data_IF_868159417003
#
_entry.id   IF_868159417003
#
_cell.length_a   1.000
_cell.length_b   1.000
_cell.length_c   1.000
_cell.angle_alpha   90.00
_cell.angle_beta   90.00
_cell.angle_gamma   90.00
#
_symmetry.space_group_name_H-M   'P 1'
#
loop_
_entity.id
_entity.type
_entity.pdbx_description
1 polymer ?
#
# COMPACT_ATOMS: atom_id res chain seq x y z
N UNK A 1 -26.84 -30.17 -9.55
CA UNK A 1 -26.49 -28.67 -10.36
C UNK A 1 -26.03 -27.54 -9.34
N UNK A 2 -24.68 -27.65 -9.13
CA UNK A 2 -23.92 -26.13 -8.69
C UNK A 2 -24.53 -25.08 -9.09
N UNK A 3 -25.12 -24.49 -8.71
CA UNK A 3 -25.48 -23.07 -9.61
C UNK A 3 -23.82 -22.55 -9.26
N UNK A 4 -23.06 -21.65 -10.41
CA UNK A 4 -22.29 -21.26 -10.89
C UNK A 4 -22.39 -19.87 -9.83
N UNK A 5 -21.96 -20.18 -8.67
CA UNK A 5 -22.16 -18.43 -7.39
C UNK A 5 -21.74 -17.56 -8.23
N UNK A 6 -21.94 -16.51 -8.47
CA UNK A 6 -21.25 -15.49 -9.28
C UNK A 6 -20.17 -15.22 -8.13
N UNK A 7 -18.66 -15.22 -8.70
CA UNK A 7 -17.68 -14.57 -7.60
C UNK A 7 -17.79 -13.53 -6.83
N UNK A 8 -17.76 -13.00 -5.65
CA UNK A 8 -18.04 -11.97 -5.34
C UNK A 8 -16.95 -10.54 -6.08
N UNK A 9 -17.60 -9.80 -5.69
CA UNK A 9 -16.64 -7.94 -6.61
C UNK A 9 -16.56 -7.21 -5.01
N UNK A 10 -15.18 -7.02 -4.72
CA UNK A 10 -14.97 -6.36 -3.63
C UNK A 10 -14.21 -5.10 -4.56
N UNK A 11 -14.64 -3.94 -4.29
CA UNK A 11 -13.76 -2.46 -4.53
C UNK A 11 -13.03 -2.17 -2.85
N UNK A 12 -12.37 -2.18 -2.88
CA UNK A 12 -10.88 -1.21 -1.80
C UNK A 12 -10.50 -0.12 -2.17
N UNK A 13 -10.80 1.07 -1.22
CA UNK A 13 -10.13 2.34 -1.56
C UNK A 13 -8.92 2.19 -1.10
N UNK A 14 -7.73 1.87 -1.44
CA UNK A 14 -6.57 1.81 -0.69
C UNK A 14 -6.52 3.31 0.00
N UNK A 15 -5.39 3.05 0.66
CA UNK A 15 -4.62 3.63 2.01
C UNK A 15 -3.35 4.66 0.65
N UNK A 16 -3.08 6.01 1.34
CA UNK A 16 -2.00 6.81 0.35
C UNK A 16 -0.66 6.68 1.01
N UNK A 17 -0.01 5.42 1.73
CA UNK A 17 1.52 5.43 2.08
C UNK A 17 1.38 4.23 2.19
N UNK A 18 2.97 4.01 1.76
CA UNK A 18 3.73 2.37 1.34
C UNK A 18 3.30 1.36 2.54
N UNK A 19 4.08 1.85 3.69
CA UNK A 19 3.53 1.02 4.90
C UNK A 19 2.11 0.75 5.21
N UNK A 20 0.88 1.51 4.77
CA UNK A 20 -0.08 1.43 5.06
C UNK A 20 -0.80 0.27 3.92
N UNK A 21 -0.16 0.49 3.01
CA UNK A 21 -0.65 -0.36 1.69
C UNK A 21 -0.39 -1.87 2.01
N UNK A 22 0.78 -2.04 2.15
CA UNK A 22 1.41 -2.87 2.76
C UNK A 22 0.75 -3.82 4.03
N UNK A 23 0.42 -3.37 4.59
CA UNK A 23 -0.62 -3.52 5.75
C UNK A 23 -2.33 -3.89 5.47
N UNK A 24 -2.31 -2.88 4.23
CA UNK A 24 -3.80 -3.45 3.85
C UNK A 24 -3.66 -4.82 3.06
N UNK A 25 -2.64 -5.77 2.68
CA UNK A 25 -2.82 -7.04 2.19
C UNK A 25 -3.09 -7.69 2.94
N UNK A 26 -3.09 -7.56 4.21
CA UNK A 26 -3.70 -8.70 4.87
C UNK A 26 -5.17 -8.41 5.23
N UNK A 27 -5.59 -7.53 5.03
CA UNK A 27 -7.17 -7.64 4.91
C UNK A 27 -7.17 -8.56 3.11
N UNK A 28 -6.88 -7.94 2.16
CA UNK A 28 -6.99 -8.66 0.89
C UNK A 28 -6.93 -9.95 1.50
N UNK A 29 -5.91 -10.68 1.81
CA UNK A 29 -5.73 -11.81 2.40
C UNK A 29 -6.69 -12.49 3.21
N UNK A 30 -7.32 -11.69 4.28
CA UNK A 30 -8.30 -12.08 4.89
C UNK A 30 -10.17 -12.06 4.14
N UNK A 31 -9.64 -11.57 3.48
CA UNK A 31 -10.86 -10.93 2.56
C UNK A 31 -11.25 -12.49 1.68
N UNK A 32 -9.99 -12.83 0.54
CA UNK A 32 -10.11 -14.26 -0.02
C UNK A 32 -10.24 -15.66 0.65
N UNK A 33 -9.69 -15.00 2.03
CA UNK A 33 -9.72 -16.77 3.01
C UNK A 33 -11.46 -16.88 4.01
N UNK A 34 -12.11 -15.76 3.74
CA UNK A 34 -13.74 -15.45 4.04
C UNK A 34 -14.55 -15.63 2.82
N UNK A 35 -14.10 -15.47 1.53
CA UNK A 35 -15.19 -15.36 0.61
C UNK A 35 -14.27 -15.89 -0.61
N UNK A 36 -13.94 -17.33 -0.90
CA UNK A 36 -13.38 -18.35 -1.51
C UNK A 36 -13.77 -17.49 -3.37
N UNK A 37 -12.88 -17.93 -3.98
CA UNK A 37 -12.48 -16.81 -4.92
C UNK A 37 -13.07 -15.43 -5.45
N UNK A 38 -13.21 -14.79 -4.29
CA UNK A 38 -13.87 -12.97 -4.63
C UNK A 38 -12.94 -12.08 -5.46
N UNK A 39 -12.98 -11.51 -5.89
CA UNK A 39 -12.65 -10.47 -6.74
C UNK A 39 -12.13 -9.56 -6.48
N UNK A 40 -11.21 -9.02 -6.16
CA UNK A 40 -10.51 -7.51 -5.10
C UNK A 40 -9.65 -6.60 -6.37
N UNK A 41 -10.13 -5.37 -6.29
CA UNK A 41 -10.27 -4.42 -7.18
C UNK A 41 -9.52 -3.33 -6.35
N UNK A 42 -8.51 -2.58 -6.61
CA UNK A 42 -7.90 -1.15 -5.52
C UNK A 42 -7.71 -0.44 -5.96
N UNK A 43 -8.61 0.92 -5.57
CA UNK A 43 -8.18 2.05 -6.30
C UNK A 43 -6.82 3.19 -5.22
N UNK A 44 -6.03 3.39 -5.50
CA UNK A 44 -5.28 3.60 -5.10
C UNK A 44 -4.16 4.56 -5.89
N UNK A 45 -3.50 5.91 -5.56
CA UNK A 45 -2.57 6.67 -5.76
C UNK A 45 -1.49 6.16 -7.00
N UNK A 46 -0.85 6.94 -8.41
CA UNK A 46 -0.23 5.89 -9.36
C UNK A 46 0.67 5.08 -8.46
N UNK A 47 1.75 5.55 -7.95
CA UNK A 47 3.08 5.01 -7.48
C UNK A 47 2.82 3.25 -6.81
N UNK A 48 1.40 3.43 -6.31
CA UNK A 48 0.79 2.16 -5.64
C UNK A 48 0.78 0.85 -6.59
N UNK A 49 1.32 1.01 -8.17
CA UNK A 49 0.75 0.45 -8.94
C UNK A 49 1.54 -0.70 -8.93
N UNK A 50 3.01 -0.28 -8.81
CA UNK A 50 4.15 -1.79 -8.65
C UNK A 50 4.48 -2.01 -7.29
N UNK A 51 3.64 -1.85 -5.68
CA UNK A 51 3.24 -2.03 -4.75
C UNK A 51 2.10 -3.61 -5.27
N UNK A 52 1.13 -2.78 -6.03
CA UNK A 52 -0.26 -3.74 -5.83
C UNK A 52 -0.15 -4.97 -6.81
N UNK A 53 0.70 -4.46 -7.99
CA UNK A 53 1.28 -5.70 -8.96
C UNK A 53 1.94 -6.98 -8.04
N UNK A 54 2.63 -6.53 -7.12
CA UNK A 54 3.00 -7.57 -6.04
C UNK A 54 2.20 -8.53 -5.03
N UNK A 55 1.14 -8.10 -5.22
CA UNK A 55 -0.43 -8.75 -4.28
C UNK A 55 -0.76 -9.98 -4.82
N UNK A 56 -0.84 -11.16 -4.51
CA UNK A 56 -1.61 -12.20 -5.20
C UNK A 56 -3.52 -11.90 -5.01
N UNK A 57 -3.55 -10.88 -4.07
CA UNK A 57 -4.55 -10.84 -3.92
C UNK A 57 -5.73 -10.11 -4.73
N UNK A 58 -4.82 -9.08 -5.15
CA UNK A 58 -4.92 -7.95 -6.45
C UNK A 58 -5.50 -8.15 -7.10
N UNK A 59 -6.97 -8.44 -7.77
CA UNK A 59 -7.17 -8.63 -9.39
C UNK A 59 -6.89 -6.97 -10.27
N UNK A 60 -7.22 -6.24 -9.94
CA UNK A 60 -7.31 -5.16 -10.81
C UNK A 60 -6.49 -3.98 -9.73
N UNK A 61 -5.52 -2.53 -10.27
CA UNK A 61 -5.63 -1.68 -9.94
C UNK A 61 -6.30 -0.75 -10.57
N UNK A 62 -6.85 0.46 -10.51
CA UNK A 62 -7.01 1.65 -10.24
C UNK A 62 -6.61 2.83 -10.13
N UNK A 63 -6.15 3.82 -10.36
CA UNK A 63 -5.49 4.87 -10.68
C UNK A 63 -6.29 5.75 -10.04
N UNK A 64 -6.00 6.47 -8.44
CA UNK A 64 -6.46 7.70 -8.59
C UNK A 64 -5.99 8.87 -8.94
N UNK A 65 -6.44 10.20 -10.02
CA UNK A 65 -5.65 10.53 -10.49
C UNK A 65 -5.05 11.98 -9.77
N UNK A 66 -5.11 11.77 -8.21
CA UNK A 66 -5.30 12.71 -7.55
C UNK A 66 -4.27 12.30 -6.67
N UNK A 67 -3.54 13.45 -6.05
CA UNK A 67 -2.63 13.74 -5.13
C UNK A 67 -2.92 13.42 -3.65
N UNK A 68 -2.44 13.18 -2.74
CA UNK A 68 -2.43 13.11 -1.54
C UNK A 68 -3.23 14.56 -1.10
N UNK A 69 -4.43 14.40 0.17
CA UNK A 69 -4.73 15.88 0.37
C UNK A 69 -5.83 16.55 -0.51
N UNK A 70 -5.77 16.12 -2.28
CA UNK A 70 -6.64 16.67 -3.22
C UNK A 70 -7.76 16.35 -2.87
N UNK A 71 -9.24 16.91 -2.82
CA UNK A 71 -10.48 17.21 -2.76
C UNK A 71 -11.14 16.66 -4.10
N UNK A 72 -10.90 17.69 -4.59
CA UNK A 72 -11.21 17.41 -6.62
C UNK A 72 -12.42 16.29 -6.55
N UNK A 73 -13.42 16.95 -6.42
CA UNK A 73 -15.02 15.94 -6.03
C UNK A 73 -15.84 15.06 -7.19
N UNK A 74 -15.14 16.53 -8.33
CA UNK A 74 -15.92 16.01 -9.96
C UNK A 74 -14.75 15.10 -10.35
N UNK A 75 -13.57 15.22 -10.33
CA UNK A 75 -12.96 13.57 -10.19
C UNK A 75 -13.29 12.54 -9.68
N UNK A 76 -13.40 12.34 -8.16
CA UNK A 76 -14.04 11.45 -7.57
C UNK A 76 -15.08 10.74 -8.07
N UNK A 77 -16.16 11.79 -8.69
CA UNK A 77 -17.35 11.46 -8.88
C UNK A 77 -17.20 10.71 -10.16
N UNK A 78 -16.92 11.39 -11.00
CA UNK A 78 -16.65 10.90 -12.26
C UNK A 78 -15.73 9.42 -12.84
N UNK A 79 -14.77 9.37 -11.57
CA UNK A 79 -14.16 7.88 -11.65
C UNK A 79 -15.19 6.63 -11.12
N UNK A 80 -15.96 7.39 -9.66
CA UNK A 80 -16.65 6.43 -9.38
C UNK A 80 -17.80 6.20 -10.01
N UNK A 81 -18.25 6.96 -10.89
CA UNK A 81 -19.42 6.99 -12.34
C UNK A 81 -18.75 5.42 -13.10
N UNK A 82 -17.63 5.81 -13.58
CA UNK A 82 -16.96 5.13 -14.37
C UNK A 82 -17.11 3.42 -14.06
N UNK A 83 -16.47 3.01 -12.78
CA UNK A 83 -16.86 1.93 -12.36
C UNK A 83 -18.06 1.09 -11.89
N UNK A 84 -19.14 1.89 -12.36
CA UNK A 84 -20.46 1.10 -12.28
C UNK A 84 -20.79 -0.14 -13.06
N UNK A 85 -20.29 -0.27 -14.47
CA UNK A 85 -20.11 -1.60 -15.25
C UNK A 85 -19.27 -2.71 -14.77
N UNK A 86 -18.70 -2.24 -13.54
CA UNK A 86 -17.83 -3.54 -12.61
C UNK A 86 -18.81 -4.08 -11.77
N UNK A 87 -20.15 -3.46 -10.98
CA UNK A 87 -21.12 -4.20 -10.64
C UNK A 87 -20.63 -4.63 -9.53
N UNK A 88 -20.15 -3.93 -8.63
CA UNK A 88 -19.15 -4.44 -7.44
C UNK A 88 -20.25 -4.28 -6.22
N UNK A 89 -20.45 -5.79 -5.94
CA UNK A 89 -21.36 -5.66 -4.05
C UNK A 89 -20.52 -5.18 -3.06
N UNK A 90 -19.45 -4.95 -3.21
CA UNK A 90 -19.41 -4.39 -1.70
C UNK A 90 -17.80 -3.39 -1.92
N UNK A 91 -17.68 -2.27 -1.02
CA UNK A 91 -16.54 -1.22 -0.99
C UNK A 91 -16.18 -1.53 0.59
N UNK A 92 -14.89 -1.19 0.39
CA UNK A 92 -14.10 -1.09 1.87
C UNK A 92 -13.43 -0.16 1.54
N UNK A 93 -13.57 1.01 2.88
CA UNK A 93 -13.33 2.16 2.79
C UNK A 93 -11.90 2.90 3.75
N UNK A 94 -10.94 2.36 3.36
CA UNK A 94 -9.98 2.19 4.37
C UNK A 94 -9.12 3.80 5.13
N UNK A 95 -9.44 4.98 4.43
CA UNK A 95 -8.98 5.89 4.14
C UNK A 95 -9.69 6.54 5.15
N UNK A 96 -9.81 7.50 6.20
CA UNK A 96 -11.13 8.03 7.06
C UNK A 96 -11.42 9.43 6.61
N UNK A 97 -10.69 10.06 5.53
CA UNK A 97 -11.67 10.91 4.79
C UNK A 97 -13.00 10.97 4.11
N UNK A 98 -13.46 12.40 3.97
CA UNK A 98 -15.32 11.87 3.89
C UNK A 98 -14.59 11.67 2.36
N UNK A 99 -13.96 12.22 1.44
CA UNK A 99 -13.78 12.64 0.48
C UNK A 99 -13.24 10.80 -0.21
N UNK A 100 -12.81 10.05 0.28
CA UNK A 100 -12.68 8.51 0.43
C UNK A 100 -13.76 7.96 -0.25
N UNK A 101 -14.63 7.72 0.29
CA UNK A 101 -15.90 7.53 0.05
C UNK A 101 -16.43 8.11 -0.97
N UNK A 102 -15.92 9.13 -1.79
CA UNK A 102 -17.43 9.74 -3.08
C UNK A 102 -17.26 8.90 -4.36
N UNK A 103 -15.76 7.51 -4.41
CA UNK A 103 -15.70 7.23 -5.30
C UNK A 103 -16.73 5.61 -5.12
N UNK A 104 -17.03 4.95 -4.12
CA UNK A 104 -17.96 3.61 -3.72
C UNK A 104 -19.10 4.61 -4.03
N UNK A 105 -19.34 5.55 -3.52
CA UNK A 105 -20.86 6.07 -3.49
C UNK A 105 -20.94 6.33 -4.86
N UNK A 106 -20.61 7.47 -5.50
CA UNK A 106 -20.83 7.30 -7.08
C UNK A 106 -21.24 6.03 -7.94
N UNK A 107 -20.14 5.31 -7.50
CA UNK A 107 -19.94 3.38 -8.37
C UNK A 107 -21.17 2.97 -8.42
N UNK A 108 -22.50 3.56 -6.72
CA UNK A 108 -23.65 3.02 -6.55
C UNK A 108 -23.22 1.55 -5.75
N UNK A 109 -22.35 1.43 -5.23
CA UNK A 109 -22.04 -0.03 -4.82
C UNK A 109 -23.03 -0.17 -3.49
N UNK A 110 -23.45 -1.28 -3.01
CA UNK A 110 -24.85 -1.58 -2.45
C UNK A 110 -24.12 -1.51 -0.93
N UNK A 111 -22.99 -2.06 -0.57
CA UNK A 111 -22.03 -2.33 1.08
C UNK A 111 -21.41 -1.56 0.71
N UNK A 112 -21.08 -0.48 1.84
CA UNK A 112 -19.96 0.78 1.76
C UNK A 112 -19.52 0.54 2.93
N UNK A 113 -18.69 -0.50 3.31
CA UNK A 113 -18.32 -0.60 4.70
C UNK A 113 -16.56 0.47 5.18
N UNK A 114 -17.14 1.26 6.00
CA UNK A 114 -15.89 1.90 6.71
C UNK A 114 -15.78 2.28 8.09
N UNK A 115 -14.55 2.88 8.71
CA UNK A 115 -14.95 3.65 9.93
C UNK A 115 -15.30 4.81 9.75
N UNK A 116 -15.98 5.37 10.70
CA UNK A 116 -17.01 6.78 10.92
C UNK A 116 -15.89 7.77 10.10
N UNK A 117 -14.49 8.22 10.76
CA UNK A 117 -13.71 9.25 9.96
C UNK A 117 -14.58 10.57 10.44
N UNK A 118 -14.64 11.13 9.25
CA UNK A 118 -15.00 12.54 9.26
C UNK A 118 -16.58 12.53 8.72
N UNK A 119 -17.15 11.85 9.53
CA UNK A 119 -18.80 11.72 9.69
C UNK A 119 -19.14 11.19 8.40
N UNK A 120 -19.28 10.21 7.60
CA UNK A 120 -19.31 10.00 6.41
C UNK A 120 -20.74 9.19 5.98
N UNK A 121 -21.83 9.66 6.46
CA UNK A 121 -23.02 9.52 6.99
C UNK A 121 -23.64 9.77 5.43
N UNK A 122 -24.37 8.95 4.68
CA UNK A 122 -24.40 8.84 3.20
C UNK A 122 -23.75 8.00 2.54
N UNK A 123 -22.70 8.36 2.29
CA UNK A 123 -21.69 7.96 1.52
C UNK A 123 -21.18 6.56 1.94
N UNK A 124 -21.04 6.11 2.97
CA UNK A 124 -21.07 4.81 3.97
C UNK A 124 -22.18 4.88 4.36
N UNK A 125 -22.71 3.54 4.46
CA UNK A 125 -23.88 2.57 5.03
C UNK A 125 -23.89 1.69 5.78
N UNK A 126 -22.46 0.94 6.05
CA UNK A 126 -21.89 0.46 7.10
C UNK A 126 -20.84 0.95 7.76
N UNK A 127 -21.16 1.70 8.83
CA UNK A 127 -20.09 2.74 9.62
C UNK A 127 -19.55 2.10 10.96
N UNK A 128 -18.22 1.44 10.76
CA UNK A 128 -17.82 1.26 11.91
C UNK A 128 -17.42 1.85 12.95
N UNK A 129 -17.38 1.83 14.14
CA UNK A 129 -16.90 2.78 15.25
C UNK A 129 -15.32 2.11 15.41
N UNK A 130 -13.87 3.02 15.92
CA UNK A 130 -12.85 2.82 16.11
C UNK A 130 -12.74 2.25 17.86
N UNK A 131 -12.84 1.44 18.32
CA UNK A 131 -11.89 1.50 18.93
C UNK A 131 -10.77 0.87 19.45
N UNK A 132 -9.98 1.98 19.59
CA UNK A 132 -8.45 2.80 19.60
C UNK A 132 -8.13 1.36 21.15
N UNK A 133 -8.73 1.01 22.22
CA UNK A 133 -8.27 0.50 22.92
C UNK A 133 -8.05 -1.25 22.81
N UNK A 134 -9.06 -1.38 22.09
CA UNK A 134 -9.28 -2.73 21.40
C UNK A 134 -8.53 -2.64 20.08
N UNK A 135 -7.76 -2.00 18.97
CA UNK A 135 -7.70 -2.07 17.90
C UNK A 135 -6.60 -1.16 17.68
N UNK A 136 -5.03 -1.57 18.76
CA UNK A 136 -4.09 -0.76 18.93
C UNK A 136 -2.98 -0.27 17.53
N UNK A 137 -3.09 -1.51 16.89
CA UNK A 137 -2.26 -1.79 15.42
C UNK A 137 -3.24 -1.39 14.57
N UNK A 138 -1.90 -0.78 13.23
CA UNK A 138 -3.21 -0.35 12.04
C UNK A 138 -3.69 -1.48 11.36
N UNK A 139 -2.66 -2.82 11.46
CA UNK A 139 -3.20 -3.81 10.79
C UNK A 139 -4.33 -4.79 11.46
N UNK A 140 -4.27 -4.22 12.40
CA UNK A 140 -6.02 -4.71 13.20
C UNK A 140 -7.10 -4.11 12.52
N UNK A 141 -6.99 -3.14 12.12
CA UNK A 141 -7.80 -1.91 12.29
C UNK A 141 -8.39 -2.35 10.42
N UNK A 142 -7.51 -2.32 9.83
CA UNK A 142 -7.75 -2.61 8.23
C UNK A 142 -8.45 -4.36 8.34
N UNK A 143 -7.79 -5.11 8.72
CA UNK A 143 -8.28 -6.82 9.12
C UNK A 143 -10.00 -7.06 9.32
N UNK A 144 -10.23 -6.05 10.67
CA UNK A 144 -11.35 -5.53 11.17
C UNK A 144 -12.40 -5.26 10.00
N UNK A 145 -11.98 -4.77 9.37
CA UNK A 145 -13.03 -3.55 8.12
C UNK A 145 -13.34 -5.08 7.32
N UNK A 146 -12.60 -6.00 7.29
CA UNK A 146 -12.98 -7.68 6.71
C UNK A 146 -14.52 -8.23 7.03
N UNK A 147 -14.26 -8.05 8.96
CA UNK A 147 -14.91 -9.09 9.40
C UNK A 147 -16.80 -8.49 9.31
N UNK A 148 -17.00 -10.04 10.15
CA UNK A 148 -18.59 -8.84 10.28
C UNK A 148 -18.43 -7.77 11.57
N UNK A 149 -19.64 -6.78 11.94
CA UNK A 149 -19.61 -5.69 12.64
C UNK A 149 -19.61 -6.70 13.90
N UNK A 150 -20.33 -7.91 13.88
CA UNK A 150 -20.21 -8.40 15.60
C UNK A 150 -19.21 -9.24 15.61
N UNK A 151 -17.89 -9.22 15.18
CA UNK A 151 -17.06 -10.07 15.34
C UNK A 151 -16.24 -9.43 16.24
N UNK A 152 -15.58 -10.74 17.24
CA UNK A 152 -14.24 -10.15 17.72
C UNK A 152 -13.55 -9.55 17.51
N UNK A 153 -13.25 -8.40 18.76
CA UNK A 153 -11.58 -7.07 18.43
C UNK A 153 -10.98 -7.40 19.56
N UNK A 154 -9.30 -7.72 19.29
CA UNK A 154 -8.76 -7.48 17.72
C UNK A 154 -9.15 -9.07 16.99
N UNK A 155 -9.08 -8.93 15.62
CA UNK A 155 -8.93 -9.85 14.64
C UNK A 155 -8.13 -11.30 15.56
N UNK A 156 -8.72 -12.61 15.58
CA UNK A 156 -7.77 -13.40 16.44
C UNK A 156 -6.63 -14.02 15.25
N UNK A 157 -6.65 -13.90 13.98
CA UNK A 157 -6.09 -13.84 13.05
C UNK A 157 -5.58 -12.71 12.09
N UNK A 158 -4.71 -12.34 11.73
CA UNK A 158 -4.05 -11.52 11.10
C UNK A 158 -3.15 -12.13 10.00
N UNK A 159 -2.85 -12.17 8.82
CA UNK A 159 -1.98 -12.59 7.73
C UNK A 159 -0.96 -11.63 7.70
N UNK A 160 0.28 -12.78 7.60
CA UNK A 160 1.47 -11.63 7.46
C UNK A 160 1.65 -10.99 5.62
N UNK A 161 1.51 -9.77 5.54
CA UNK A 161 1.50 -9.48 4.00
C UNK A 161 2.48 -10.27 3.47
N UNK A 162 2.83 -10.45 1.93
CA UNK A 162 3.89 -11.41 1.86
C UNK A 162 3.88 -10.90 -0.21
N UNK A 163 4.74 -10.27 -0.59
CA UNK A 163 4.75 -9.91 -1.66
C UNK A 163 5.55 -10.55 -2.74
N UNK A 164 5.17 -10.69 -3.75
CA UNK A 164 5.56 -11.95 -4.76
C UNK A 164 6.84 -11.27 -5.33
N UNK A 165 8.05 -11.59 -5.68
CA UNK A 165 9.11 -11.02 -6.30
C UNK A 165 9.23 -12.11 -7.40
N UNK A 166 9.46 -11.62 -8.76
CA UNK A 166 9.29 -12.57 -9.74
C UNK A 166 11.22 -12.59 -10.32
N UNK A 167 11.69 -13.61 -10.30
CA UNK A 167 13.27 -13.99 -10.82
C UNK A 167 13.23 -12.89 -11.54
N UNK A 168 12.64 -13.07 -12.92
CA UNK A 168 12.89 -12.36 -14.68
C UNK A 168 12.97 -11.04 -14.36
N UNK A 169 11.86 -10.19 -13.35
CA UNK A 169 12.06 -8.80 -13.27
C UNK A 169 13.33 -8.28 -12.26
N UNK A 170 13.38 -9.17 -11.56
CA UNK A 170 14.97 -9.04 -10.68
C UNK A 170 15.83 -8.75 -11.99
N UNK A 171 16.16 -9.79 -12.66
CA UNK A 171 17.53 -10.15 -13.49
C UNK A 171 17.34 -8.73 -14.96
N UNK A 172 16.15 -8.41 -14.79
CA UNK A 172 16.20 -7.41 -15.80
C UNK A 172 16.65 -5.84 -15.48
N UNK A 173 15.97 -5.65 -13.44
CA UNK A 173 16.65 -4.83 -13.27
C UNK A 173 17.77 -4.45 -12.90
N UNK A 174 18.11 -5.64 -12.32
CA UNK A 174 19.68 -5.57 -12.38
C UNK A 174 20.85 -5.37 -13.41
N UNK A 175 20.62 -5.89 -14.64
CA UNK A 175 20.99 -5.69 -15.91
C UNK A 175 20.45 -4.06 -16.21
N UNK A 176 19.29 -3.57 -15.94
CA UNK A 176 18.97 -2.11 -16.60
C UNK A 176 19.80 -1.10 -15.71
N UNK A 177 20.18 -1.77 -14.48
CA UNK A 177 20.33 -0.57 -13.40
C UNK A 177 22.42 -0.97 -13.23
N UNK A 178 22.40 -1.64 -13.79
CA UNK A 178 24.22 -2.55 -14.37
C UNK A 178 24.65 -2.72 -12.42
N UNK A 179 23.88 -3.51 -11.64
CA UNK A 179 24.10 -3.85 -10.63
C UNK A 179 24.63 -5.30 -10.62
N UNK A 180 24.94 -5.99 -10.01
CA UNK A 180 25.83 -7.32 -9.97
C UNK A 180 25.46 -8.21 -8.50
N UNK A 181 25.31 -9.08 -8.35
CA UNK A 181 25.29 -9.80 -6.80
C UNK A 181 26.32 -10.15 -6.13
N UNK A 182 27.41 -10.59 -6.44
CA UNK A 182 28.62 -10.72 -6.55
C UNK A 182 29.33 -11.49 -5.12
N UNK A 183 29.10 -10.28 -4.71
CA UNK A 183 28.80 -10.08 -3.34
C UNK A 183 27.43 -9.07 -2.51
N UNK A 184 27.76 -9.65 -1.37
CA UNK A 184 26.39 -9.72 -0.21
C UNK A 184 25.81 -7.86 -0.37
N UNK A 185 24.71 -7.93 -0.71
CA UNK A 185 24.01 -6.26 -0.58
C UNK A 185 23.17 -5.78 0.40
N UNK A 186 23.74 -4.69 1.53
CA UNK A 186 22.82 -4.35 2.20
C UNK A 186 22.28 -3.12 1.59
N UNK A 187 20.83 -3.04 1.86
CA UNK A 187 20.00 -1.41 0.98
C UNK A 187 20.10 -0.66 2.24
N UNK A 188 20.16 0.62 2.11
CA UNK A 188 19.85 1.81 2.75
C UNK A 188 18.75 2.32 2.41
N UNK A 189 17.66 2.53 3.33
CA UNK A 189 17.08 3.93 2.48
C UNK A 189 16.59 4.86 4.26
N UNK A 190 17.39 6.25 3.46
CA UNK A 190 17.89 6.85 4.56
C UNK A 190 17.18 8.29 4.60
N UNK A 191 15.87 8.27 4.08
CA UNK A 191 14.64 9.32 3.92
C UNK A 191 13.55 8.64 4.51
N UNK A 192 12.45 9.46 5.46
CA UNK A 192 11.38 9.25 5.89
C UNK A 192 10.42 10.40 5.64
N UNK A 193 9.31 9.43 5.24
CA UNK A 193 8.10 10.16 5.34
C UNK A 193 7.42 11.25 5.88
N UNK A 194 7.45 10.91 7.19
CA UNK A 194 6.87 11.66 8.22
C UNK A 194 8.20 12.83 8.36
N UNK A 195 9.13 13.01 7.93
CA UNK A 195 9.73 13.98 8.06
C UNK A 195 11.58 13.70 8.48
N UNK A 196 12.28 14.80 8.94
CA UNK A 196 13.55 14.62 9.01
C UNK A 196 13.87 13.92 10.74
N UNK A 197 12.88 14.89 11.22
CA UNK A 197 13.46 14.13 12.84
C UNK A 197 13.18 12.40 12.97
N UNK A 198 12.74 11.56 12.07
CA UNK A 198 12.83 10.08 12.16
C UNK A 198 13.92 9.83 10.64
N UNK A 199 14.58 10.59 10.32
CA UNK A 199 16.00 10.27 9.94
C UNK A 199 17.10 9.78 10.35
N UNK A 200 17.92 8.97 10.54
CA UNK A 200 19.19 8.96 11.19
C UNK A 200 20.27 10.04 10.25
N UNK A 201 21.21 10.11 11.26
CA UNK A 201 21.94 11.58 11.01
C UNK A 201 22.65 10.96 9.23
N UNK A 202 23.21 11.80 8.51
CA UNK A 202 23.79 11.38 7.16
C UNK A 202 24.91 10.45 7.04
N UNK A 203 25.77 11.13 8.30
CA UNK A 203 27.10 11.13 8.92
C UNK A 203 27.58 9.86 9.09
N UNK A 204 26.41 9.44 9.83
CA UNK A 204 26.54 7.73 9.89
C UNK A 204 25.84 6.53 9.29
N UNK A 205 25.06 6.98 8.63
CA UNK A 205 25.02 6.31 7.30
C UNK A 205 25.95 6.29 6.40
N UNK A 206 26.95 7.46 6.11
CA UNK A 206 28.41 7.41 5.28
C UNK A 206 29.57 6.62 5.95
N UNK A 207 29.46 6.76 7.54
CA UNK A 207 30.24 5.50 8.06
C UNK A 207 30.08 4.61 8.30
N UNK A 208 28.95 3.82 8.15
CA UNK A 208 28.36 2.70 8.15
C UNK A 208 28.25 2.01 6.88
N UNK A 209 28.57 2.72 5.66
CA UNK A 209 29.03 2.84 4.38
C UNK A 209 30.17 1.95 3.76
N UNK A 210 30.96 3.22 4.72
CA UNK A 210 32.83 2.50 4.89
C UNK A 210 33.18 1.50 5.04
N UNK A 211 32.62 1.27 6.40
CA UNK A 211 32.45 -0.10 7.33
C UNK A 211 32.26 -1.30 6.60
N UNK A 212 30.94 -1.32 5.92
CA UNK A 212 30.08 -2.07 5.28
C UNK A 212 31.08 -2.38 3.86
N UNK A 213 31.56 -1.49 2.67
CA UNK A 213 32.50 -1.59 1.82
C UNK A 213 33.86 -1.81 2.33
N UNK A 214 34.19 -1.44 3.51
CA UNK A 214 35.52 -2.31 3.47
C UNK A 214 35.36 -3.81 4.22
N UNK A 215 34.46 -3.78 4.60
CA UNK A 215 34.03 -5.24 5.20
C UNK A 215 33.48 -6.30 3.74
N UNK A 216 34.07 -6.03 2.65
CA UNK A 216 33.59 -6.13 1.68
C UNK A 216 32.18 -6.73 0.81
N UNK A 217 31.17 -6.10 1.36
CA UNK A 217 29.38 -5.52 1.21
C UNK A 217 29.59 -4.44 0.12
N UNK A 218 28.21 -4.61 -0.73
CA UNK A 218 27.94 -3.86 -1.45
C UNK A 218 27.07 -3.02 -1.10
N UNK A 219 27.02 -1.83 -0.94
CA UNK A 219 25.40 -0.67 -0.41
C UNK A 219 24.80 0.15 -1.59
N UNK A 220 23.55 -0.27 -1.49
CA UNK A 220 22.72 0.09 -2.39
C UNK A 220 21.96 1.01 -1.50
N UNK A 221 21.35 2.43 -1.89
CA UNK A 221 21.08 3.18 -1.39
C UNK A 221 19.35 3.37 -2.18
N UNK A 222 18.12 3.48 -1.34
CA UNK A 222 17.12 3.68 -2.11
C UNK A 222 15.90 4.19 -1.29
N UNK A 223 15.40 5.16 -2.16
CA UNK A 223 14.05 6.18 -2.41
C UNK A 223 13.55 6.82 -2.74
N UNK A 224 12.16 7.51 -2.90
CA UNK A 224 11.99 8.56 -3.56
C UNK A 224 13.21 9.06 -4.68
N UNK A 225 12.26 9.96 -5.65
CA UNK A 225 13.05 11.39 -5.96
C UNK A 225 13.93 12.13 -4.80
N UNK A 226 12.75 12.47 -3.84
CA UNK A 226 12.96 13.24 -2.75
C UNK A 226 14.48 13.07 -1.97
N UNK A 227 14.43 11.41 -1.87
CA UNK A 227 15.43 11.58 -1.26
C UNK A 227 17.26 11.20 -1.99
N UNK A 228 16.99 11.64 -3.60
CA UNK A 228 18.38 11.82 -4.04
C UNK A 228 19.71 12.75 -2.57
N UNK A 229 19.14 13.56 -2.24
CA UNK A 229 20.14 14.91 -1.37
C UNK A 229 20.86 14.20 -0.63
N UNK A 230 19.81 13.26 0.46
CA UNK A 230 20.35 12.25 1.32
C UNK A 230 20.90 11.31 0.77
N UNK A 231 21.29 10.17 -0.42
CA UNK A 231 21.67 9.78 -1.10
C UNK A 231 22.75 10.33 -1.96
N UNK A 232 23.03 11.11 -2.57
CA UNK A 232 23.93 11.69 -2.82
C UNK A 232 25.21 12.00 -1.54
N UNK A 233 24.55 12.95 -0.64
CA UNK A 233 25.35 13.00 0.76
C UNK A 233 26.16 11.82 1.14
N UNK A 234 25.55 10.54 1.18
CA UNK A 234 25.88 9.12 1.42
C UNK A 234 27.10 8.75 0.63
N UNK A 235 26.80 9.13 -0.86
CA UNK A 235 27.79 8.81 -2.07
C UNK A 235 28.96 9.59 -1.62
N UNK A 236 28.94 10.93 -1.39
CA UNK A 236 29.99 11.53 -1.03
C UNK A 236 30.62 11.29 0.11
N UNK A 237 29.97 10.68 0.83
CA UNK A 237 31.01 10.32 2.22
C UNK A 237 31.54 8.91 1.95
N UNK A 238 31.05 7.98 1.43
CA UNK A 238 31.35 6.79 0.87
C UNK A 238 31.28 6.28 -0.40
N UNK A 239 32.53 6.59 -1.32
CA UNK A 239 32.95 6.33 -2.27
C UNK A 239 32.52 4.44 -2.90
N UNK A 240 31.68 4.16 -3.52
CA UNK A 240 31.35 2.94 -3.78
C UNK A 240 30.05 2.61 -3.42
N UNK A 241 29.19 3.00 -2.47
CA UNK A 241 27.64 2.59 -2.85
C UNK A 241 27.11 3.03 -4.00
N UNK A 242 25.69 2.29 -4.44
CA UNK A 242 24.82 2.56 -5.33
C UNK A 242 23.52 3.69 -5.31
N UNK A 243 23.68 4.81 -5.38
CA UNK A 243 22.33 5.84 -5.82
C UNK A 243 21.40 4.86 -6.25
N UNK A 244 19.86 4.16 -5.97
CA UNK A 244 19.01 3.70 -6.81
C UNK A 244 17.72 4.88 -6.59
N UNK A 245 18.05 5.81 -5.51
CA UNK A 245 16.64 6.74 -5.69
C UNK A 245 16.31 7.10 -6.42
N UNK A 246 14.71 6.99 -6.51
CA UNK A 246 13.91 7.41 -7.66
C UNK A 246 14.28 6.64 -9.16
N UNK A 247 15.06 6.07 -9.46
CA UNK A 247 15.07 4.71 -10.48
C UNK A 247 14.60 3.73 -10.73
N UNK A 248 14.29 3.57 -9.63
CA UNK A 248 12.90 2.00 -9.47
C UNK A 248 11.22 2.41 -9.15
#
# INVERSE_FOLDING_TARGET
MMGSAVAQRILVVGPSWVGDMVMAQSLFMTLQQRYPGVIIDVVAPLWSGGLLGRMAEVNDYIEMPLGQGQLELGVRYRLGRSLRPRCYDQAIVIPRSWKSAVVPAAAKIPQRIGYRGEMRYGLLNDIRQLDKSRLTQTVQRYVALGLSDDAPLPPAEIPQPHLRVESANQSDLLARLALNTERPVVGFMPGAEYGPAKCWPIEYYGELARRLLAAGYQVWLFGSQKDHPSCAAIEAAAPGVVDLAGKT
#
